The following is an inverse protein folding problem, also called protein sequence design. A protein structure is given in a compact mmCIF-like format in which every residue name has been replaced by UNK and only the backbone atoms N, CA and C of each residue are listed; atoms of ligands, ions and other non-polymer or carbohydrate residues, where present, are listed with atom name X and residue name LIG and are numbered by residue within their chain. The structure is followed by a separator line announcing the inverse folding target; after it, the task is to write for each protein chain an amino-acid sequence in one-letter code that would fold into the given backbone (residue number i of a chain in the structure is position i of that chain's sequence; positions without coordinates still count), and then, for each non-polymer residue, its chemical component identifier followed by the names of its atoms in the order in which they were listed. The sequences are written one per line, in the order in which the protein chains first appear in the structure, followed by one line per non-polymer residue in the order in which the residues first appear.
data_IF_312691465262
#
_entry.id   IF_312691465262
#
_cell.length_a   1.000
_cell.length_b   1.000
_cell.length_c   1.000
_cell.angle_alpha   90.00
_cell.angle_beta   90.00
_cell.angle_gamma   90.00
#
_symmetry.space_group_name_H-M   'P 1'
#
loop_
_entity.id
_entity.type
_entity.pdbx_description
1 polymer ?
#
# COMPACT_ATOMS: atom_id res chain seq x y z
N UNK A 1 -36.40 -67.35 -19.95
CA UNK A 1 -36.84 -66.48 -19.64
C UNK A 1 -36.24 -66.34 -18.05
N UNK A 2 -35.85 -64.90 -17.54
CA UNK A 2 -35.55 -64.52 -16.26
C UNK A 2 -34.09 -65.23 -15.31
N UNK A 3 -33.54 -64.87 -14.83
CA UNK A 3 -33.03 -64.33 -13.77
C UNK A 3 -30.95 -64.47 -13.47
N UNK A 4 -30.58 -62.72 -13.96
CA UNK A 4 -30.19 -62.55 -11.81
C UNK A 4 -29.28 -63.82 -11.73
N UNK A 5 -27.73 -63.02 -11.64
CA UNK A 5 -26.79 -63.59 -11.35
C UNK A 5 -25.75 -62.23 -10.05
N UNK A 6 -26.56 -61.54 -9.03
CA UNK A 6 -25.89 -61.46 -8.09
C UNK A 6 -24.76 -61.94 -7.58
N UNK A 7 -23.73 -61.88 -7.53
CA UNK A 7 -22.20 -62.40 -6.93
C UNK A 7 -22.44 -60.64 -5.86
N UNK A 8 -21.79 -60.86 -4.41
CA UNK A 8 -21.25 -61.62 -3.76
C UNK A 8 -19.82 -61.26 -3.14
N UNK A 9 -19.84 -60.72 -1.96
CA UNK A 9 -18.65 -60.96 -0.87
C UNK A 9 -17.74 -60.86 -1.61
N UNK A 10 -16.69 -59.54 -0.84
CA UNK A 10 -15.91 -59.44 0.34
C UNK A 10 -14.46 -58.74 0.42
N UNK A 11 -14.73 -57.70 1.28
CA UNK A 11 -13.86 -57.05 1.97
C UNK A 11 -12.89 -57.79 3.11
N UNK A 12 -11.92 -57.54 2.75
CA UNK A 12 -10.70 -57.76 3.51
C UNK A 12 -9.42 -58.11 3.28
N UNK A 13 -7.97 -57.43 4.14
CA UNK A 13 -6.90 -57.85 4.24
C UNK A 13 -5.99 -56.89 3.41
N UNK A 14 -4.78 -56.75 3.33
CA UNK A 14 -4.07 -56.09 4.32
C UNK A 14 -2.78 -55.87 3.84
N UNK A 15 -1.82 -55.25 4.22
CA UNK A 15 -1.76 -53.79 5.83
C UNK A 15 -0.25 -53.48 5.57
N UNK A 16 0.00 -53.26 6.57
CA UNK A 16 1.29 -52.33 6.70
C UNK A 16 2.17 -50.79 6.18
N UNK A 17 2.21 -50.24 6.70
CA UNK A 17 3.03 -50.13 8.22
C UNK A 17 3.09 -48.20 8.10
N UNK A 18 3.29 -48.17 9.50
CA UNK A 18 3.10 -46.79 10.27
C UNK A 18 4.74 -46.20 10.40
N UNK A 19 4.87 -45.27 10.44
CA UNK A 19 6.11 -44.45 10.41
C UNK A 19 6.50 -43.86 9.76
N UNK A 20 6.88 -42.55 10.28
CA UNK A 20 6.61 -41.32 11.14
C UNK A 20 7.30 -40.04 10.18
N UNK A 21 6.21 -38.81 10.30
CA UNK A 21 6.58 -37.59 10.12
C UNK A 21 6.95 -36.77 8.85
N UNK A 22 5.84 -35.86 8.11
CA UNK A 22 6.53 -34.52 7.59
C UNK A 22 5.41 -33.62 7.96
N UNK A 23 5.17 -32.67 9.26
CA UNK A 23 5.05 -31.84 9.24
C UNK A 23 5.31 -30.54 8.14
N UNK A 24 5.20 -30.90 6.98
CA UNK A 24 5.42 -29.80 5.90
C UNK A 24 4.55 -28.63 6.34
N UNK A 25 5.05 -27.48 6.58
CA UNK A 25 4.76 -25.89 6.86
C UNK A 25 4.22 -26.00 5.45
N UNK A 26 2.89 -25.65 5.55
CA UNK A 26 1.69 -24.63 4.73
C UNK A 26 2.78 -23.36 4.73
N UNK A 27 4.03 -23.09 3.95
CA UNK A 27 4.52 -22.12 3.18
C UNK A 27 3.12 -21.47 2.31
N UNK A 28 2.28 -20.21 2.94
CA UNK A 28 1.78 -19.82 1.49
C UNK A 28 2.74 -18.66 1.24
N UNK A 29 3.56 -19.21 0.15
CA UNK A 29 4.33 -18.37 -0.38
C UNK A 29 3.73 -17.63 -1.01
N UNK A 30 3.57 -16.36 -0.69
CA UNK A 30 3.28 -14.83 -1.73
C UNK A 30 3.16 -15.76 -3.26
N UNK A 31 2.12 -16.17 -3.93
CA UNK A 31 2.63 -16.20 -5.50
C UNK A 31 2.61 -14.98 -6.44
N UNK A 32 3.39 -14.28 -6.15
CA UNK A 32 3.72 -13.15 -6.92
C UNK A 32 2.63 -13.68 -8.72
N UNK A 33 1.78 -13.27 -9.06
CA UNK A 33 1.27 -13.19 -10.65
C UNK A 33 2.18 -13.82 -11.53
N UNK A 34 1.85 -14.77 -11.96
CA UNK A 34 2.86 -15.47 -13.58
C UNK A 34 2.79 -14.23 -14.57
N UNK A 35 4.02 -13.00 -14.26
CA UNK A 35 4.15 -12.52 -15.14
C UNK A 35 5.41 -13.14 -15.55
N UNK A 36 5.64 -12.93 -17.24
CA UNK A 36 6.38 -12.97 -17.89
C UNK A 36 7.25 -12.12 -18.76
N UNK A 37 8.32 -12.19 -19.13
CA UNK A 37 9.16 -11.30 -20.30
C UNK A 37 7.91 -11.13 -21.22
N UNK A 38 7.31 -11.03 -22.09
CA UNK A 38 6.23 -11.45 -23.20
C UNK A 38 5.48 -10.56 -22.47
N UNK A 39 5.11 -10.35 -21.35
CA UNK A 39 3.43 -9.89 -20.54
C UNK A 39 3.92 -7.71 -20.68
N UNK A 40 2.73 -7.45 -21.34
CA UNK A 40 2.86 -6.25 -21.32
C UNK A 40 2.82 -5.33 -19.53
N UNK A 41 3.66 -4.40 -19.33
CA UNK A 41 3.32 -4.04 -17.79
C UNK A 41 3.23 -2.45 -17.96
N UNK A 42 2.03 -2.26 -17.62
CA UNK A 42 2.70 -0.47 -16.95
C UNK A 42 2.09 -0.20 -15.98
N UNK A 43 2.98 0.75 -15.68
CA UNK A 43 3.24 1.49 -13.86
C UNK A 43 1.94 2.62 -14.31
N UNK A 44 1.25 2.78 -12.93
CA UNK A 44 0.68 3.75 -12.71
C UNK A 44 0.88 4.76 -11.41
N UNK A 45 1.63 5.83 -12.02
CA UNK A 45 2.14 6.68 -10.80
C UNK A 45 1.80 8.42 -10.61
N UNK A 46 1.41 8.10 -8.92
CA UNK A 46 1.20 9.65 -8.85
C UNK A 46 1.19 9.67 -7.27
N UNK A 47 0.43 11.19 -6.78
CA UNK A 47 0.59 11.54 -5.53
C UNK A 47 -0.47 10.52 -4.98
N UNK A 48 -0.65 10.97 -3.56
CA UNK A 48 -2.20 9.93 -3.03
C UNK A 48 -3.41 10.71 -3.02
N UNK A 49 -4.38 9.88 -3.71
CA UNK A 49 -5.46 10.48 -3.72
C UNK A 49 -6.00 11.10 -5.26
N UNK A 50 -5.27 10.58 -5.99
CA UNK A 50 -5.14 10.90 -7.47
C UNK A 50 -5.95 10.22 -8.23
N UNK A 51 -6.25 9.23 -7.78
CA UNK A 51 -7.32 7.80 -8.47
C UNK A 51 -6.51 6.58 -9.10
N UNK A 52 -5.46 6.18 -8.43
CA UNK A 52 -4.39 5.34 -9.48
C UNK A 52 -5.61 4.23 -9.11
N UNK A 53 -5.87 3.87 -7.80
CA UNK A 53 -6.37 2.31 -8.05
C UNK A 53 -7.86 2.32 -8.90
N UNK A 54 -8.76 3.78 -8.77
CA UNK A 54 -9.77 4.01 -9.64
C UNK A 54 -9.67 3.70 -10.86
N UNK A 55 -8.76 4.14 -11.37
CA UNK A 55 -8.30 3.85 -12.64
C UNK A 55 -7.68 2.47 -13.03
N UNK A 56 -7.36 1.76 -12.53
CA UNK A 56 -6.68 0.22 -12.53
C UNK A 56 -8.20 -0.32 -12.38
N UNK A 57 -9.18 0.00 -11.40
CA UNK A 57 -10.35 -0.41 -11.27
C UNK A 57 -11.37 -0.65 -12.22
N UNK A 58 -10.84 -0.22 -13.82
CA UNK A 58 -11.81 -0.20 -14.71
C UNK A 58 -11.25 -1.51 -15.39
N UNK A 59 -9.88 -1.79 -15.04
CA UNK A 59 -9.70 -3.04 -15.84
C UNK A 59 -9.43 -4.58 -14.60
N UNK A 60 -9.35 -4.00 -13.56
CA UNK A 60 -9.95 -4.95 -12.69
C UNK A 60 -10.41 -4.34 -11.45
N UNK A 61 -10.94 -5.02 -10.70
CA UNK A 61 -12.41 -4.96 -10.08
C UNK A 61 -11.26 -5.08 -8.29
N UNK A 62 -10.64 -6.06 -8.33
CA UNK A 62 -9.63 -6.52 -6.91
C UNK A 62 -8.89 -5.12 -6.51
N UNK A 63 -8.46 -4.39 -7.20
CA UNK A 63 -7.79 -3.08 -6.74
C UNK A 63 -8.59 -1.96 -5.89
N UNK A 64 -10.09 -1.86 -6.33
CA UNK A 64 -10.86 -1.30 -5.61
C UNK A 64 -10.92 -2.41 -3.94
N UNK A 65 -11.09 -3.74 -4.35
CA UNK A 65 -11.77 -4.41 -2.92
C UNK A 65 -10.42 -4.53 -2.01
N UNK A 66 -9.12 -4.62 -2.14
CA UNK A 66 -8.50 -4.93 -1.03
C UNK A 66 -8.25 -6.20 -0.56
N UNK A 67 -9.16 -7.25 -1.53
CA UNK A 67 -9.09 -8.45 -0.92
C UNK A 67 -8.13 -9.40 -0.98
N UNK A 68 -7.13 -8.97 -0.77
CA UNK A 68 -6.30 -9.70 -0.57
C UNK A 68 -5.57 -9.11 1.07
N UNK A 69 -5.49 -10.33 2.01
CA UNK A 69 -4.90 -9.74 3.65
C UNK A 69 -3.89 -8.91 3.54
N UNK A 70 -3.11 -8.46 2.79
CA UNK A 70 -2.37 -7.58 2.44
C UNK A 70 -1.98 -6.03 1.90
N UNK A 71 -3.52 -5.72 1.21
CA UNK A 71 -3.99 -4.57 0.32
C UNK A 71 -4.74 -3.38 0.94
N UNK A 72 -3.77 -2.53 2.10
CA UNK A 72 -4.28 -1.30 2.35
C UNK A 72 -2.88 -0.33 1.78
N UNK A 73 -2.52 0.22 0.72
CA UNK A 73 -1.70 0.82 0.17
C UNK A 73 -0.09 1.19 0.26
N UNK A 74 0.29 -0.09 1.46
CA UNK A 74 1.71 -0.21 1.72
C UNK A 74 2.48 -0.70 0.55
N UNK A 75 2.36 -1.40 -0.10
CA UNK A 75 3.09 -2.24 -1.08
C UNK A 75 2.87 -1.99 -3.09
N UNK A 76 3.60 -2.16 -3.23
CA UNK A 76 3.42 -2.50 -4.93
C UNK A 76 2.60 -3.35 -5.48
N UNK A 77 1.40 -2.83 -5.75
CA UNK A 77 0.51 -3.71 -6.06
C UNK A 77 0.13 -4.38 -7.36
N UNK A 78 0.06 -5.15 -7.93
CA UNK A 78 -0.08 -6.07 -9.46
C UNK A 78 -1.34 -6.69 -9.75
N UNK A 79 -1.81 -5.53 -10.54
CA UNK A 79 -3.24 -6.30 -11.00
C UNK A 79 -3.04 -6.20 -12.69
N UNK A 80 -3.54 -7.96 -12.32
CA UNK A 80 -4.05 -8.48 -13.61
C UNK A 80 -5.01 -8.07 -14.58
N UNK A 81 -5.17 -7.59 -16.01
CA UNK A 81 -6.46 -7.00 -16.78
C UNK A 81 -5.99 -7.43 -18.11
N UNK A 82 -7.15 -7.31 -19.16
CA UNK A 82 -7.42 -7.63 -20.37
C UNK A 82 -7.95 -6.60 -20.91
N UNK A 83 -7.29 -6.23 -22.43
CA UNK A 83 -7.81 -5.28 -23.43
C UNK A 83 -7.91 -5.84 -24.41
N UNK A 84 -9.40 -6.21 -25.25
CA UNK A 84 -9.18 -7.24 -26.33
C UNK A 84 -8.60 -8.34 -26.06
N UNK A 85 -7.64 -8.98 -26.60
CA UNK A 85 -7.16 -10.13 -26.80
C UNK A 85 -5.69 -10.28 -26.02
N UNK A 86 -5.48 -8.83 -26.07
CA UNK A 86 -4.05 -8.97 -25.07
C UNK A 86 -3.71 -8.87 -23.38
N UNK A 87 -3.36 -9.54 -22.91
CA UNK A 87 -3.14 -9.57 -21.53
C UNK A 87 -2.32 -8.51 -21.34
N UNK A 88 -2.23 -8.00 -20.20
CA UNK A 88 -1.72 -6.73 -19.43
C UNK A 88 -1.44 -6.44 -18.16
N UNK A 89 -0.78 -6.12 -17.46
CA UNK A 89 -0.32 -5.96 -16.10
C UNK A 89 -0.32 -4.57 -15.91
N UNK A 90 -1.39 -4.08 -14.60
CA UNK A 90 -0.99 -2.71 -14.35
C UNK A 90 -0.57 -2.33 -12.80
N UNK A 91 0.90 -2.00 -13.05
CA UNK A 91 1.09 -1.77 -11.45
C UNK A 91 0.76 -0.35 -10.87
N UNK A 92 0.33 -0.60 -9.57
CA UNK A 92 -0.58 0.31 -8.59
C UNK A 92 0.91 0.46 -8.11
N UNK A 93 1.32 2.06 -8.07
CA UNK A 93 2.91 2.32 -7.39
C UNK A 93 2.38 3.04 -6.30
N UNK A 94 2.68 2.95 -4.85
CA UNK A 94 2.07 4.02 -3.25
C UNK A 94 2.49 5.51 -4.18
N UNK A 95 1.60 6.13 -3.40
CA UNK A 95 1.75 7.48 -3.60
C UNK A 95 2.49 8.44 -2.84
N UNK A 96 3.41 9.37 -3.60
CA UNK A 96 4.17 10.10 -2.67
C UNK A 96 3.21 11.09 -2.42
N UNK A 97 3.66 11.65 -1.27
CA UNK A 97 3.33 12.93 -0.32
C UNK A 97 2.01 12.19 0.40
N UNK A 98 2.00 10.48 0.36
CA UNK A 98 0.83 10.51 1.97
C UNK A 98 1.56 10.98 2.85
N UNK A 99 0.41 11.34 3.82
CA UNK A 99 0.89 11.56 5.48
C UNK A 99 0.94 11.05 6.58
N UNK A 100 1.30 9.77 6.07
CA UNK A 100 1.80 8.51 6.90
C UNK A 100 2.82 8.04 6.55
N UNK A 101 3.46 8.31 4.97
CA UNK A 101 4.25 7.38 4.98
C UNK A 101 6.02 9.09 4.09
N UNK A 102 7.30 8.33 4.14
CA UNK A 102 8.50 9.21 4.06
C UNK A 102 8.54 8.56 2.65
N UNK A 103 8.53 10.16 1.80
CA UNK A 103 9.50 9.97 0.39
C UNK A 103 10.24 8.95 -0.35
N UNK A 104 11.38 8.53 1.16
CA UNK A 104 11.98 7.55 1.48
C UNK A 104 11.56 6.05 1.03
N UNK A 105 10.33 6.17 2.01
CA UNK A 105 9.54 4.53 1.95
C UNK A 105 9.11 4.18 0.37
N UNK A 106 8.61 5.43 0.54
CA UNK A 106 8.04 4.69 -1.38
C UNK A 106 8.88 4.95 -2.00
N UNK A 107 10.11 5.38 -2.39
CA UNK A 107 11.69 5.66 -2.99
C UNK A 107 11.58 3.74 -3.15
N UNK A 108 11.83 3.94 -1.99
CA UNK A 108 12.59 2.22 -2.08
C UNK A 108 11.88 1.33 -2.23
N UNK A 109 10.51 1.35 -1.94
CA UNK A 109 9.28 0.66 -2.49
C UNK A 109 9.65 0.57 -4.18
N UNK A 110 9.30 1.36 -4.76
CA UNK A 110 9.55 1.37 -6.17
C UNK A 110 10.37 1.34 -6.86
N UNK A 111 11.74 1.38 -6.12
CA UNK A 111 13.13 1.02 -6.53
C UNK A 111 13.33 -0.64 -6.13
N UNK A 112 12.64 -0.86 -5.10
CA UNK A 112 12.71 -2.54 -5.07
C UNK A 112 11.87 -2.96 -6.28
N UNK A 113 10.77 -2.94 -6.46
CA UNK A 113 10.06 -3.74 -7.86
C UNK A 113 10.61 -3.11 -9.12
N UNK A 114 11.63 -1.93 -8.96
CA UNK A 114 11.98 -1.85 -10.41
C UNK A 114 13.33 -2.87 -10.62
N UNK A 115 14.02 -3.04 -9.48
CA UNK A 115 15.04 -4.27 -9.45
C UNK A 115 14.96 -5.37 -9.45
N UNK A 116 13.86 -5.78 -8.53
CA UNK A 116 12.85 -7.36 -9.09
C UNK A 116 12.66 -7.21 -10.98
N UNK A 117 11.90 -6.71 -11.06
CA UNK A 117 11.06 -6.67 -13.08
C UNK A 117 12.45 -6.55 -13.76
N UNK A 118 13.17 -5.88 -13.29
CA UNK A 118 14.72 -5.96 -14.33
C UNK A 118 15.49 -7.17 -14.32
N UNK A 119 15.31 -8.03 -12.78
CA UNK A 119 16.27 -9.35 -13.10
C UNK A 119 15.57 -10.37 -13.40
N UNK A 120 14.54 -10.35 -13.82
CA UNK A 120 12.99 -11.04 -14.12
C UNK A 120 13.13 -10.83 -15.38
N UNK A 121 14.15 -9.54 -15.97
CA UNK A 121 13.63 -9.37 -17.71
C UNK A 121 12.05 -8.76 -18.45
N UNK A 122 11.78 -8.48 -16.91
CA UNK A 122 10.50 -7.65 -16.91
C UNK A 122 10.63 -6.57 -17.46
N UNK A 123 9.83 -5.99 -18.54
CA UNK A 123 9.96 -4.63 -19.09
C UNK A 123 8.80 -3.98 -18.91
N UNK A 124 8.86 -2.65 -18.86
CA UNK A 124 7.55 -1.63 -18.33
C UNK A 124 6.92 -1.15 -20.12
N UNK A 125 6.16 -1.72 -20.69
CA UNK A 125 5.50 -0.67 -21.72
C UNK A 125 5.13 0.64 -21.97
N UNK A 126 5.47 1.22 -20.57
CA UNK A 126 4.92 2.50 -20.43
C UNK A 126 4.59 2.92 -19.06
N UNK A 127 4.73 4.08 -18.48
CA UNK A 127 4.09 4.47 -17.57
C UNK A 127 3.13 5.84 -17.35
N UNK A 128 2.05 5.17 -16.66
CA UNK A 128 1.05 6.34 -16.54
C UNK A 128 1.34 7.39 -15.38
N UNK A 129 1.43 8.56 -15.61
CA UNK A 129 1.29 9.48 -14.68
C UNK A 129 0.24 10.08 -14.37
N UNK A 130 -0.50 10.40 -13.25
CA UNK A 130 -2.07 10.71 -12.86
C UNK A 130 -1.88 12.30 -12.28
N UNK A 131 -2.42 13.00 -12.66
CA UNK A 131 -2.78 14.55 -11.48
C UNK A 131 -3.81 14.85 -11.61
N UNK A 132 -4.56 15.63 -10.70
CA UNK A 132 -5.67 16.14 -10.24
C UNK A 132 -5.58 17.41 -10.85
N UNK A 133 -6.83 17.42 -11.63
CA UNK A 133 -6.97 18.77 -12.03
C UNK A 133 -7.59 20.06 -11.61
N UNK A 134 -8.21 19.49 -10.12
CA UNK A 134 -8.90 20.54 -9.41
C UNK A 134 -7.78 20.94 -8.55
N UNK A 135 -6.74 20.60 -8.49
CA UNK A 135 -5.60 20.98 -7.76
C UNK A 135 -5.47 22.44 -8.00
N UNK A 136 -5.65 23.54 -6.86
CA UNK A 136 -5.79 24.76 -7.46
C UNK A 136 -4.20 25.65 -7.62
N UNK A 137 -3.51 25.06 -7.01
CA UNK A 137 -1.62 24.78 -6.93
C UNK A 137 -1.27 23.84 -7.48
N UNK A 138 0.20 23.86 -8.63
CA UNK A 138 1.06 22.65 -8.28
C UNK A 138 1.54 23.01 -6.76
N UNK A 139 1.29 22.49 -5.47
CA UNK A 139 1.96 22.35 -4.64
C UNK A 139 3.75 21.95 -4.30
N UNK A 140 4.33 23.23 -3.74
CA UNK A 140 5.49 22.45 -3.27
C UNK A 140 5.84 20.75 -3.36
N UNK A 141 4.96 20.20 -2.60
CA UNK A 141 4.88 18.65 -2.52
C UNK A 141 4.48 18.15 -4.33
N UNK A 142 3.53 18.31 -4.95
CA UNK A 142 3.30 18.01 -6.15
C UNK A 142 4.47 18.36 -7.68
N UNK A 143 5.23 19.43 -7.10
CA UNK A 143 6.46 20.05 -8.03
C UNK A 143 7.83 18.63 -7.49
N UNK A 144 7.94 18.92 -6.45
CA UNK A 144 8.94 17.99 -5.87
C UNK A 144 8.59 16.28 -6.43
N UNK A 145 7.27 15.97 -5.93
CA UNK A 145 6.65 14.33 -6.99
C UNK A 145 7.21 14.61 -7.86
N UNK A 146 6.73 15.57 -8.67
CA UNK A 146 6.80 15.29 -10.89
C UNK A 146 8.31 15.12 -10.95
N UNK A 147 9.42 16.02 -10.15
CA UNK A 147 10.92 16.19 -10.36
C UNK A 147 11.31 14.86 -9.68
N UNK A 148 10.56 13.95 -8.22
CA UNK A 148 11.35 13.16 -8.26
C UNK A 148 11.03 11.74 -9.52
N UNK A 149 9.73 11.78 -9.74
CA UNK A 149 9.31 11.18 -10.79
C UNK A 149 10.22 11.45 -12.36
N UNK A 150 10.72 12.42 -12.50
CA UNK A 150 11.74 12.78 -13.95
C UNK A 150 12.78 12.05 -13.62
N UNK A 151 13.44 12.28 -12.51
CA UNK A 151 14.62 11.91 -12.36
C UNK A 151 14.74 10.05 -11.71
N UNK A 152 13.71 9.55 -11.51
CA UNK A 152 13.55 8.22 -11.81
C UNK A 152 13.35 7.49 -13.26
N UNK A 153 12.89 8.17 -13.72
CA UNK A 153 12.29 7.96 -15.40
C UNK A 153 13.67 7.92 -16.37
N UNK A 154 14.39 9.37 -15.97
CA UNK A 154 15.65 9.93 -16.68
C UNK A 154 14.76 10.72 -18.27
N UNK A 155 15.29 11.67 -18.63
CA UNK A 155 15.09 12.31 -19.91
C UNK A 155 15.21 11.41 -21.38
N UNK A 156 15.38 10.27 -21.22
CA UNK A 156 15.82 9.60 -22.49
C UNK A 156 14.42 8.81 -22.52
N UNK A 157 13.48 8.47 -21.57
CA UNK A 157 12.44 7.24 -21.34
C UNK A 157 11.10 8.02 -20.82
N UNK A 158 10.66 10.00 -20.66
CA UNK A 158 9.78 10.49 -20.92
C UNK A 158 8.80 10.23 -22.11
N UNK A 159 9.62 9.82 -23.42
CA UNK A 159 9.00 9.59 -24.78
C UNK A 159 7.28 8.35 -24.18
N UNK A 160 7.93 7.26 -23.41
CA UNK A 160 7.55 6.47 -22.63
C UNK A 160 6.89 6.91 -21.97
N UNK A 161 6.59 8.19 -21.48
CA UNK A 161 5.19 8.37 -20.29
C UNK A 161 4.04 8.99 -21.25
N UNK A 162 2.98 8.48 -20.25
CA UNK A 162 1.57 9.24 -20.63
C UNK A 162 0.96 9.85 -19.44
N UNK A 163 0.95 10.90 -19.81
CA UNK A 163 0.58 12.14 -18.55
C UNK A 163 -0.96 12.26 -18.50
N UNK A 164 -1.96 11.78 -17.74
CA UNK A 164 -3.30 11.98 -17.20
C UNK A 164 -3.58 13.04 -16.45
N UNK A 165 -4.72 13.90 -16.71
CA UNK A 165 -5.80 14.23 -15.71
C UNK A 165 -6.68 14.08 -15.36
N UNK A 166 -6.93 13.85 -14.30
CA UNK A 166 -8.43 13.09 -13.49
C UNK A 166 -8.72 14.22 -12.64
N UNK A 167 -10.27 13.28 -12.27
CA UNK A 167 -10.94 14.57 -11.50
C UNK A 167 -11.72 15.61 -12.29
N UNK A 168 -11.66 15.59 -13.36
CA UNK A 168 -12.45 16.81 -13.96
C UNK A 168 -14.24 16.69 -13.52
N UNK A 169 -14.33 18.12 -13.73
CA UNK A 169 -16.04 18.35 -13.90
C UNK A 169 -16.44 17.97 -15.09
N UNK A 170 -17.93 18.01 -15.03
CA UNK A 170 -18.51 17.30 -16.24
C UNK A 170 -20.06 18.29 -16.43
N UNK A 171 -19.71 19.68 -17.00
CA UNK A 171 -18.37 19.73 -18.40
C UNK A 171 -17.66 20.24 -17.47
N UNK A 172 -16.28 20.13 -18.12
CA UNK A 172 -15.00 21.02 -18.09
C UNK A 172 -15.61 22.43 -17.41
N UNK A 173 -15.13 23.15 -16.20
CA UNK A 173 -14.86 24.34 -15.65
C UNK A 173 -13.52 24.91 -16.63
N UNK A 174 -13.84 26.12 -17.12
CA UNK A 174 -12.42 27.39 -17.41
C UNK A 174 -11.39 27.63 -17.03
N UNK A 175 -11.86 26.91 -15.53
CA UNK A 175 -10.68 27.26 -14.39
C UNK A 175 -9.33 26.06 -15.06
N UNK A 176 -10.51 24.61 -14.92
CA UNK A 176 -9.93 23.79 -15.34
C UNK A 176 -9.30 23.27 -16.71
N UNK A 177 -9.72 23.54 -17.33
CA UNK A 177 -9.00 24.06 -18.93
C UNK A 177 -7.81 24.90 -18.60
N UNK A 178 -8.00 25.59 -18.10
CA UNK A 178 -6.83 26.73 -17.90
C UNK A 178 -5.26 26.33 -17.40
N UNK A 179 -6.00 25.27 -16.29
CA UNK A 179 -4.68 24.85 -15.55
C UNK A 179 -4.26 23.24 -16.26
N UNK A 180 -4.82 22.94 -17.15
CA UNK A 180 -4.21 21.81 -18.24
C UNK A 180 -3.54 22.35 -19.29
N UNK A 181 -3.87 23.81 -19.53
CA UNK A 181 -2.91 24.92 -20.32
C UNK A 181 -1.69 24.60 -19.66
N UNK A 182 -1.66 25.39 -18.64
CA UNK A 182 -0.45 25.56 -17.45
C UNK A 182 0.42 24.45 -17.07
N UNK A 183 -0.23 23.45 -17.08
CA UNK A 183 0.62 21.93 -17.01
C UNK A 183 1.16 21.68 -18.00
N UNK A 184 0.43 21.68 -19.28
CA UNK A 184 1.32 21.36 -21.00
C UNK A 184 2.04 22.39 -20.98
N UNK A 185 2.05 23.88 -20.55
CA UNK A 185 2.71 24.89 -21.03
C UNK A 185 4.06 24.89 -20.29
N UNK A 186 4.21 24.79 -18.44
CA UNK A 186 5.13 25.48 -17.80
C UNK A 186 5.94 24.29 -17.94
N UNK A 187 7.54 24.82 -18.27
CA UNK A 187 8.85 23.51 -17.91
C UNK A 187 9.26 23.30 -16.91
N UNK A 188 8.58 23.81 -15.51
CA UNK A 188 8.41 23.12 -14.53
C UNK A 188 7.51 21.99 -14.07
N UNK A 189 6.60 22.03 -14.95
CA UNK A 189 5.22 21.03 -15.09
C UNK A 189 5.70 19.76 -16.03
N UNK A 190 4.37 20.06 -17.04
CA UNK A 190 4.45 18.57 -17.91
C UNK A 190 5.46 19.57 -19.38
N UNK A 191 5.72 20.67 -19.29
CA UNK A 191 6.31 21.12 -20.90
C UNK A 191 7.41 20.71 -20.98
N UNK A 192 8.35 20.13 -19.79
CA UNK A 192 9.89 19.66 -20.36
C UNK A 192 9.42 18.45 -20.39
N UNK A 193 8.72 17.21 -20.07
CA UNK A 193 8.22 16.37 -19.96
C UNK A 193 7.78 15.94 -21.69
N UNK A 194 6.61 16.96 -22.13
CA UNK A 194 6.26 16.92 -23.50
C UNK A 194 6.72 17.16 -24.51
N UNK A 195 8.27 18.34 -24.11
CA UNK A 195 9.50 18.11 -24.50
C UNK A 195 9.99 17.28 -25.49
N UNK A 196 10.38 16.17 -24.11
CA UNK A 196 10.79 14.93 -24.52
C UNK A 196 9.80 13.85 -25.18
N UNK A 197 8.56 13.79 -25.30
CA UNK A 197 7.81 13.19 -26.08
C UNK A 197 6.23 12.57 -25.37
N UNK A 198 6.49 12.64 -23.97
CA UNK A 198 5.42 12.68 -22.92
C UNK A 198 4.20 13.38 -23.75
N UNK A 199 3.29 12.35 -23.86
CA UNK A 199 1.69 12.36 -24.08
C UNK A 199 0.79 12.55 -23.39
N UNK A 200 -0.18 13.57 -23.37
CA UNK A 200 -1.20 14.26 -22.44
C UNK A 200 -2.40 13.78 -23.05
N UNK A 201 -3.25 12.89 -22.04
CA UNK A 201 -4.74 12.53 -22.11
C UNK A 201 -5.34 13.37 -20.97
N UNK A 202 -6.81 12.95 -21.08
CA UNK A 202 -7.82 13.18 -19.90
C UNK A 202 -8.28 11.93 -19.47
N UNK A 203 -8.50 11.51 -18.34
CA UNK A 203 -9.36 10.93 -17.48
C UNK A 203 -10.38 11.28 -17.41
N UNK A 204 -11.44 11.41 -18.09
CA UNK A 204 -12.72 11.77 -17.57
C UNK A 204 -13.83 11.93 -18.38
N UNK A 205 -13.65 10.14 -18.47
CA UNK A 205 -14.65 9.42 -19.20
C UNK A 205 -14.75 7.73 -18.77
N UNK A 206 -14.48 7.93 -17.78
CA UNK A 206 -14.78 6.37 -16.90
C UNK A 206 -14.04 5.29 -17.54
N UNK A 207 -13.96 4.20 -17.99
CA UNK A 207 -13.39 3.39 -18.88
C UNK A 207 -12.80 3.41 -20.11
N UNK A 208 -14.02 4.40 -21.03
CA UNK A 208 -13.59 4.58 -22.33
C UNK A 208 -12.29 5.77 -22.55
N UNK A 209 -11.66 6.89 -21.29
CA UNK A 209 -10.58 7.40 -21.33
C UNK A 209 -9.96 6.50 -20.90
N UNK A 210 -9.78 5.18 -20.27
CA UNK A 210 -8.56 4.80 -19.48
C UNK A 210 -8.34 3.64 -20.40
N UNK A 211 -9.13 2.87 -21.36
CA UNK A 211 -8.81 2.08 -22.90
C UNK A 211 -7.89 3.00 -23.71
N UNK A 212 -8.47 4.37 -24.22
CA UNK A 212 -7.57 4.97 -25.05
C UNK A 212 -6.30 5.21 -24.68
N UNK A 213 -5.79 5.52 -22.89
CA UNK A 213 -4.63 6.06 -22.49
C UNK A 213 -3.98 4.29 -22.71
N UNK A 214 -4.43 3.31 -22.20
CA UNK A 214 -3.85 2.32 -22.43
C UNK A 214 -3.27 1.50 -23.68
N UNK A 215 -4.45 1.73 -24.77
CA UNK A 215 -4.10 1.20 -26.44
C UNK A 215 -3.07 2.36 -26.48
N UNK A 216 -3.13 3.64 -26.30
CA UNK A 216 -1.89 4.11 -26.76
C UNK A 216 -0.75 3.60 -26.45
N UNK A 217 -0.63 3.56 -25.49
CA UNK A 217 0.77 3.09 -25.11
C UNK A 217 1.28 1.24 -25.50
N UNK A 218 -0.14 0.51 -25.50
CA UNK A 218 0.27 -0.81 -26.20
C UNK A 218 0.42 -0.94 -27.46
N UNK A 219 0.30 0.09 -28.53
CA UNK A 219 0.32 0.54 -29.86
C UNK A 219 1.94 1.00 -30.34
N UNK A 220 2.64 0.93 -29.00
CA UNK A 220 3.80 1.64 -29.02
C UNK A 220 5.04 0.67 -28.81
N UNK A 221 5.96 0.48 -29.75
CA UNK A 221 6.76 -0.79 -30.18
C UNK A 221 7.88 -0.79 -29.03
N UNK A 222 7.97 0.54 -28.27
CA UNK A 222 9.23 0.29 -27.26
C UNK A 222 8.92 -0.19 -26.04
N UNK A 223 9.64 -0.48 -25.22
CA UNK A 223 9.48 -1.29 -24.09
C UNK A 223 10.63 0.23 -23.58
N UNK A 224 10.69 0.84 -22.00
CA UNK A 224 11.20 1.81 -21.19
C UNK A 224 12.01 0.79 -20.25
N UNK A 225 13.16 1.45 -20.00
CA UNK A 225 14.27 0.97 -18.77
C UNK A 225 14.34 2.07 -18.06
N UNK A 226 13.58 2.27 -17.02
CA UNK A 226 14.17 3.80 -16.32
C UNK A 226 15.61 4.49 -15.96
N UNK A 227 16.08 5.26 -15.72
CA UNK A 227 17.21 5.75 -15.44
C UNK A 227 17.84 5.03 -14.21
N UNK A 228 16.61 4.63 -13.19
CA UNK A 228 17.12 4.16 -11.64
C UNK A 228 17.32 2.70 -11.89
N UNK A 229 16.77 1.60 -12.56
CA UNK A 229 17.04 0.51 -13.28
C UNK A 229 18.88 0.69 -13.54
N UNK A 230 18.97 1.19 -14.85
CA UNK A 230 20.45 1.60 -14.90
C UNK A 230 21.26 1.59 -14.10
N UNK A 231 21.08 2.45 -13.30
CA UNK A 231 21.93 3.27 -11.87
C UNK A 231 22.43 2.03 -11.07
N UNK A 232 21.14 1.52 -10.47
CA UNK A 232 21.41 0.10 -9.63
C UNK A 232 21.94 -0.66 -10.11
N UNK A 233 21.45 -1.38 -11.68
CA UNK A 233 22.26 -2.09 -12.06
C UNK A 233 23.76 -1.96 -12.37
N UNK A 234 24.41 -0.40 -12.56
CA UNK A 234 25.46 -0.38 -12.39
C UNK A 234 26.20 -0.46 -11.21
N UNK A 235 25.54 -0.90 -10.29
CA UNK A 235 26.04 -0.87 -8.64
C UNK A 235 25.76 0.42 -7.85
N UNK A 236 25.01 1.32 -8.35
CA UNK A 236 25.25 2.11 -7.59
C UNK A 236 23.86 2.08 -5.95
N UNK A 237 23.76 2.42 -4.97
CA UNK A 237 23.41 2.52 -4.08
C UNK A 237 22.21 3.58 -3.98
N UNK A 238 21.13 3.23 -3.67
CA UNK A 238 19.89 3.64 -3.45
C UNK A 238 19.50 5.66 -3.35
N UNK A 239 20.60 5.86 -2.86
CA UNK A 239 21.21 7.40 -2.49
C UNK A 239 21.84 8.05 -2.99
N UNK A 240 22.47 7.23 -3.95
CA UNK A 240 23.72 7.16 -4.84
C UNK A 240 22.68 7.50 -6.20
N UNK A 241 21.46 7.25 -6.52
CA UNK A 241 20.45 7.35 -7.21
C UNK A 241 20.14 8.62 -8.14
N UNK A 242 20.03 9.44 -9.34
CA UNK A 242 19.61 10.56 -9.32
C UNK A 242 18.23 10.90 -8.46
N UNK A 243 17.33 10.07 -8.34
CA UNK A 243 16.16 10.08 -7.78
C UNK A 243 16.45 9.97 -6.33
N UNK A 244 17.56 9.28 -5.62
CA UNK A 244 17.39 9.16 -4.20
C UNK A 244 18.28 10.41 -3.73
N UNK A 245 19.20 11.29 -4.79
CA UNK A 245 19.93 12.52 -4.47
C UNK A 245 18.97 13.25 -4.18
N UNK A 246 17.70 13.24 -4.93
CA UNK A 246 16.74 14.71 -4.85
C UNK A 246 15.92 14.73 -3.77
N UNK A 247 15.61 12.71 -3.54
CA UNK A 247 15.08 12.69 -1.74
C UNK A 247 16.10 13.11 -0.49
N UNK A 248 17.22 12.85 -0.54
CA UNK A 248 18.41 13.06 0.01
C UNK A 248 18.64 14.77 0.60
N UNK A 249 18.51 15.54 -0.68
CA UNK A 249 18.21 17.01 -1.09
C UNK A 249 17.22 17.21 -0.02
N UNK A 250 15.71 16.91 -0.11
CA UNK A 250 14.78 17.54 0.66
C UNK A 250 14.94 16.64 2.35
N UNK A 251 15.61 15.63 3.03
CA UNK A 251 16.38 15.10 4.05
C UNK A 251 17.06 16.29 4.68
N UNK A 252 17.81 16.71 4.37
CA UNK A 252 18.90 17.55 4.69
C UNK A 252 18.01 18.84 4.95
N UNK A 253 17.09 20.18 4.00
CA UNK A 253 16.63 20.73 3.79
C UNK A 253 15.58 20.96 5.37
N UNK A 254 14.67 19.24 5.53
CA UNK A 254 14.04 19.47 6.25
C UNK A 254 14.84 19.15 7.60
N UNK A 255 16.24 18.67 8.03
CA UNK A 255 17.43 18.36 9.07
C UNK A 255 17.32 19.69 9.51
N UNK A 256 17.65 21.09 8.11
CA UNK A 256 18.98 22.25 8.66
C UNK A 256 17.41 22.85 9.37
N UNK A 257 16.44 22.69 8.51
CA UNK A 257 15.35 23.60 9.33
C UNK A 257 14.75 23.33 11.18
N UNK A 258 14.85 21.60 11.40
CA UNK A 258 14.21 21.55 12.51
C UNK A 258 15.51 21.70 13.19
N UNK A 259 17.08 21.60 13.12
CA UNK A 259 17.93 22.47 14.01
C UNK A 259 17.99 23.73 14.05
N UNK A 260 17.20 24.65 13.05
CA UNK A 260 17.17 25.68 13.57
C UNK A 260 16.08 26.35 14.30
N UNK A 261 15.06 25.41 14.23
CA UNK A 261 13.61 25.66 15.01
C UNK A 261 14.34 24.93 16.62
N UNK A 262 14.64 23.61 16.92
CA UNK A 262 15.07 23.29 18.02
C UNK A 262 16.66 24.59 18.08
N UNK A 263 17.08 25.35 17.68
CA UNK A 263 18.36 26.25 18.39
C UNK A 263 17.39 27.46 18.65
N UNK A 264 16.06 27.92 18.10
CA UNK A 264 15.10 29.03 18.70
C UNK A 264 14.58 28.83 20.07
N UNK A 265 13.92 27.70 19.85
CA UNK A 265 13.24 27.15 21.00
C UNK A 265 14.22 26.72 22.24
N UNK A 266 15.65 26.58 21.83
CA UNK A 266 16.63 26.60 23.02
C UNK A 266 16.66 27.68 23.87
N UNK A 267 16.88 28.95 22.51
CA UNK A 267 17.03 29.97 23.55
C UNK A 267 15.17 30.75 24.23
N UNK A 268 14.46 30.40 23.47
CA UNK A 268 12.87 30.70 24.30
C UNK A 268 12.91 30.11 25.53
N UNK A 269 13.23 28.94 25.75
CA UNK A 269 13.19 27.78 27.02
C UNK A 269 14.05 28.87 28.04
N UNK A 270 15.52 29.08 27.99
CA UNK A 270 16.25 30.10 28.65
C UNK A 270 16.08 31.15 29.46
N UNK A 271 14.85 32.30 28.38
CA UNK A 271 14.37 33.49 28.23
C UNK A 271 13.38 32.84 29.27
N UNK A 272 12.23 32.01 29.36
CA UNK A 272 10.84 31.36 30.08
C UNK A 272 11.52 31.13 31.56
N UNK A 273 12.83 30.23 31.36
CA UNK A 273 13.64 30.06 32.50
C UNK A 273 13.75 31.41 34.14
N UNK A 274 14.44 31.94 32.76
CA UNK A 274 14.62 33.48 33.45
C UNK A 274 13.07 34.55 33.89
N UNK A 275 12.27 34.44 33.57
CA UNK A 275 11.19 34.46 34.19
C UNK A 275 9.97 33.91 35.06
N UNK A 276 10.82 32.86 35.35
CA UNK A 276 9.84 31.55 35.76
C UNK A 276 8.92 31.17 35.26
N UNK A 277 8.40 31.45 33.74
CA UNK A 277 7.27 31.16 33.80
C UNK A 277 7.37 29.35 33.58
N UNK A 278 6.60 28.57 34.05
CA UNK A 278 6.28 27.13 34.17
C UNK A 278 5.46 26.67 33.01
N UNK A 279 4.41 27.37 32.63
CA UNK A 279 3.79 27.28 31.73
C UNK A 279 4.54 27.28 30.59
N UNK A 280 4.96 28.59 29.90
CA UNK A 280 5.62 28.47 28.42
C UNK A 280 6.41 27.54 28.51
N UNK A 281 7.09 27.13 29.97
CA UNK A 281 8.14 26.36 29.61
C UNK A 281 7.87 25.10 28.80
N UNK A 282 6.66 24.30 29.92
CA UNK A 282 6.27 23.15 29.22
C UNK A 282 6.11 22.85 27.92
N UNK A 283 5.09 23.78 27.38
CA UNK A 283 4.77 24.09 26.22
C UNK A 283 6.04 23.99 25.38
N UNK A 284 7.40 24.99 25.41
CA UNK A 284 8.58 24.65 24.76
C UNK A 284 9.13 23.50 24.29
N UNK A 285 9.15 23.21 25.91
CA UNK A 285 9.53 21.33 26.01
C UNK A 285 8.82 20.36 25.26
N UNK A 286 6.95 20.50 25.34
CA UNK A 286 6.74 19.43 24.44
C UNK A 286 7.06 20.06 22.60
N UNK A 287 6.67 20.84 22.51
CA UNK A 287 7.44 21.43 20.94
C UNK A 287 8.62 20.69 20.39
N UNK A 288 9.96 21.28 21.17
CA UNK A 288 11.34 20.38 20.98
C UNK A 288 11.03 19.42 21.19
N UNK A 289 10.51 18.16 21.95
CA UNK A 289 10.59 17.07 21.60
C UNK A 289 9.83 16.62 20.66
N UNK A 290 8.68 17.13 20.05
CA UNK A 290 8.28 16.80 19.03
C UNK A 290 9.43 16.66 17.77
N UNK A 291 10.12 17.97 18.01
CA UNK A 291 11.04 17.92 16.61
C UNK A 291 12.23 17.03 16.94
N UNK A 292 12.43 16.70 18.10
CA UNK A 292 14.08 16.18 18.30
C UNK A 292 13.58 14.64 17.73
N UNK A 293 12.50 14.02 17.69
CA UNK A 293 11.44 12.97 17.25
C UNK A 293 12.10 13.15 15.87
N UNK A 294 11.08 14.34 15.29
CA UNK A 294 11.36 14.26 13.59
C UNK A 294 13.00 14.08 13.17
N UNK A 295 13.53 15.04 14.02
CA UNK A 295 14.85 14.91 13.39
C UNK A 295 15.52 13.76 13.77
N UNK A 296 15.16 12.49 14.81
CA UNK A 296 15.94 11.34 14.78
C UNK A 296 15.39 10.38 13.04
N UNK A 297 13.62 10.49 13.07
CA UNK A 297 13.25 9.94 11.90
C UNK A 297 13.70 10.22 11.00
N UNK A 298 13.90 11.43 10.74
CA UNK A 298 14.70 11.91 9.74
C UNK A 298 16.44 11.21 9.40
N UNK A 299 17.00 10.95 10.62
CA UNK A 299 18.80 10.97 10.60
C UNK A 299 18.36 9.09 9.77
N UNK A 300 17.11 8.51 10.87
CA UNK A 300 16.97 6.79 10.25
C UNK A 300 16.68 6.82 8.71
N UNK A 301 15.89 7.94 8.30
CA UNK A 301 15.66 7.81 6.77
C UNK A 301 16.80 8.40 5.67
N UNK A 302 17.81 9.23 6.14
CA UNK A 302 18.98 9.21 5.75
C UNK A 302 20.08 8.30 5.83
N UNK A 303 20.03 7.21 6.98
CA UNK A 303 20.34 5.86 7.17
C UNK A 303 19.83 4.91 5.87
N UNK A 304 18.32 4.73 5.41
CA UNK A 304 17.71 3.80 4.74
C UNK A 304 18.09 4.18 3.33
N UNK A 305 18.45 5.43 3.15
CA UNK A 305 19.05 5.54 1.62
C UNK A 305 20.36 5.29 1.37
N UNK A 306 21.26 5.36 2.23
CA UNK A 306 22.59 4.45 2.56
C UNK A 306 22.80 3.17 2.28
N UNK A 307 22.30 2.50 2.70
CA UNK A 307 22.21 1.18 3.05
C UNK A 307 21.66 0.18 1.43
N UNK A 308 22.19 -0.41 1.34
CA UNK A 308 22.14 -1.78 0.06
C UNK A 308 20.44 -2.49 0.35
N UNK A 309 19.88 -2.05 -1.43
CA UNK A 309 18.64 -2.74 -1.12
C UNK A 309 18.39 -3.88 -0.82
N UNK A 310 19.51 -4.97 -1.24
CA UNK A 310 19.12 -6.29 -0.49
C UNK A 310 19.65 -6.16 1.46
N UNK A 311 20.23 -5.17 1.56
CA UNK A 311 20.08 -5.08 3.51
C UNK A 311 18.62 -4.70 3.79
N UNK A 312 17.83 -3.61 2.91
CA UNK A 312 16.79 -3.13 3.21
C UNK A 312 15.28 -4.74 3.30
N UNK A 313 15.70 -5.14 1.81
CA UNK A 313 14.42 -6.08 1.96
C UNK A 313 14.90 -7.25 2.97
N UNK A 314 15.83 -7.68 3.69
CA UNK A 314 15.81 -8.60 4.56
C UNK A 314 15.84 -7.67 5.73
N UNK A 315 15.56 -6.56 6.03
CA UNK A 315 15.08 -6.05 6.93
C UNK A 315 13.42 -5.69 7.23
N UNK A 316 12.84 -5.25 6.29
CA UNK A 316 11.31 -5.35 5.63
C UNK A 316 10.42 -6.93 5.90
N UNK A 317 11.27 -7.87 5.46
CA UNK A 317 11.15 -8.86 5.70
C UNK A 317 11.02 -9.37 6.94
N UNK A 318 12.06 -9.57 7.69
CA UNK A 318 12.03 -9.84 8.86
C UNK A 318 11.05 -9.29 10.09
N UNK A 319 11.02 -7.30 9.58
CA UNK A 319 9.58 -6.82 10.12
C UNK A 319 8.44 -7.21 9.78
N UNK A 320 8.29 -7.58 8.81
CA UNK A 320 6.83 -8.40 7.93
C UNK A 320 6.50 -9.54 8.86
N UNK A 321 7.67 -10.03 9.21
CA UNK A 321 7.73 -11.32 9.86
C UNK A 321 7.37 -11.10 11.16
N UNK A 322 7.75 -10.28 11.78
CA UNK A 322 7.59 -9.98 13.29
C UNK A 322 5.91 -9.68 13.09
N UNK A 323 5.71 -8.51 12.53
CA UNK A 323 4.19 -8.06 12.15
C UNK A 323 3.52 -8.66 11.90
N UNK A 324 3.55 -10.12 11.28
CA UNK A 324 2.41 -11.13 10.69
C UNK A 324 2.50 -12.26 12.27
N UNK A 325 3.47 -12.63 13.46
CA UNK A 325 3.21 -13.15 14.04
C UNK A 325 2.57 -12.25 15.45
N UNK A 326 2.75 -11.14 14.97
CA UNK A 326 2.06 -9.92 16.36
C UNK A 326 0.71 -9.96 16.08
N UNK A 327 0.32 -10.36 14.88
CA UNK A 327 -1.09 -10.24 14.20
C UNK A 327 -1.36 -11.78 14.82
N UNK A 328 -1.50 -12.39 14.34
CA UNK A 328 -1.62 -13.70 14.89
C UNK A 328 -1.72 -13.85 15.88
N UNK A 329 -0.69 -13.66 16.97
CA UNK A 329 -1.41 -13.78 18.49
C UNK A 329 -2.04 -13.01 19.20
N UNK A 330 -2.29 -11.59 18.04
CA UNK A 330 -3.65 -11.25 18.77
C UNK A 330 -5.17 -11.91 18.30
N UNK A 331 -4.88 -12.22 17.14
CA UNK A 331 -6.00 -13.15 16.67
C UNK A 331 -6.35 -14.01 17.60
N UNK A 332 -5.40 -14.86 17.62
CA UNK A 332 -5.47 -15.66 19.05
C UNK A 332 -6.06 -15.57 20.44
N UNK A 333 -5.46 -14.17 20.72
CA UNK A 333 -5.44 -13.71 22.34
C UNK A 333 -7.23 -13.37 21.99
N UNK A 334 -8.40 -12.98 20.79
CA UNK A 334 -9.30 -12.53 20.48
C UNK A 334 -10.03 -13.68 20.35
N UNK A 335 -9.87 -14.87 19.95
CA UNK A 335 -10.54 -16.08 19.53
C UNK A 335 -10.15 -16.71 21.12
N UNK A 336 -9.50 -16.38 21.68
CA UNK A 336 -9.60 -17.38 23.52
C UNK A 336 -10.87 -16.33 23.76
N UNK A 337 -10.33 -15.23 23.78
CA UNK A 337 -11.62 -14.12 24.50
C UNK A 337 -13.02 -14.22 23.79
N UNK A 338 -13.07 -14.69 23.06
CA UNK A 338 -14.67 -14.71 22.58
C UNK A 338 -15.17 -16.63 22.59
N UNK A 339 -14.22 -17.77 22.92
CA UNK A 339 -14.62 -18.78 23.57
C UNK A 339 -15.12 -18.79 25.00
N UNK A 340 -14.32 -17.89 25.56
CA UNK A 340 -14.95 -17.52 27.18
C UNK A 340 -15.78 -17.23 27.27
N UNK A 341 -16.44 -16.05 26.69
CA UNK A 341 -17.71 -15.09 26.25
C UNK A 341 -18.98 -16.21 25.95
N UNK A 342 -18.72 -17.17 25.12
CA UNK A 342 -19.11 -18.15 24.93
C UNK A 342 -19.74 -18.92 26.60
N UNK A 343 -18.75 -19.53 27.01
CA UNK A 343 -18.86 -20.03 28.10
C UNK A 343 -19.49 -19.57 29.09
N UNK A 344 -19.12 -18.44 29.11
CA UNK A 344 -19.94 -17.38 30.34
C UNK A 344 -21.39 -17.31 30.06
N UNK A 345 -21.34 -17.04 28.83
CA UNK A 345 -23.20 -17.26 28.23
C UNK A 345 -24.11 -18.13 28.43
N UNK A 346 -23.01 -19.52 28.24
CA UNK A 346 -23.90 -20.65 28.55
C UNK A 346 -24.24 -20.95 29.90
N UNK A 347 -23.53 -20.51 30.80
CA UNK A 347 -23.63 -20.69 32.04
C UNK A 347 -24.16 -19.80 32.88
N UNK A 348 -24.55 -18.67 32.25
CA UNK A 348 -26.08 -17.81 32.78
C UNK A 348 -27.23 -17.98 32.45
N UNK A 349 -27.26 -18.59 31.11
CA UNK A 349 -28.16 -19.25 30.31
C UNK A 349 -28.72 -20.75 31.51
N UNK A 350 -27.64 -21.52 31.64
CA UNK A 350 -28.21 -22.50 32.66
C UNK A 350 -28.58 -22.09 34.39
N UNK A 351 -27.53 -21.45 34.71
CA UNK A 351 -28.09 -20.76 35.90
C UNK A 351 -29.89 -20.05 36.04
N UNK A 352 -29.55 -19.37 34.64
CA UNK A 352 -31.34 -18.61 35.09
C UNK A 352 -32.25 -20.08 34.26
N UNK A 353 -32.18 -21.03 33.92
CA UNK A 353 -33.01 -22.02 33.69
C UNK A 353 -33.30 -23.31 35.25
N UNK A 354 -32.20 -23.00 35.34
CA UNK A 354 -32.26 -23.77 37.09
C UNK A 354 -33.14 -22.84 38.31
N UNK A 355 -33.08 -21.66 37.98
CA UNK A 355 -33.76 -20.27 38.84
C UNK A 355 -35.62 -20.67 38.47
N UNK A 356 -35.56 -20.52 37.28
CA UNK A 356 -37.22 -21.11 36.87
C UNK A 356 -37.89 -22.25 37.11
N UNK A 357 -37.16 -23.50 36.95
CA UNK A 357 -37.05 -24.63 37.58
C UNK A 357 -37.48 -24.70 39.37
N UNK A 358 -36.64 -24.46 40.03
CA UNK A 358 -36.91 -24.38 41.46
C UNK A 358 -37.82 -23.14 41.94
N UNK A 359 -38.44 -21.87 40.65
CA UNK A 359 -39.50 -21.22 41.30
C UNK A 359 -40.58 -22.01 40.90
N UNK A 360 -41.11 -23.12 39.87
CA UNK A 360 -42.24 -23.75 39.14
C UNK A 360 -42.33 -25.34 40.31
N UNK A 361 -41.33 -25.55 40.46
CA UNK A 361 -41.36 -26.49 41.63
C UNK A 361 -41.62 -26.25 43.01
N UNK A 362 -41.49 -24.64 43.59
CA UNK A 362 -42.13 -23.86 44.91
C UNK A 362 -43.66 -23.99 44.54
N UNK A 363 -43.41 -23.41 43.51
CA UNK A 363 -45.38 -22.68 43.28
C UNK A 363 -45.75 -24.18 43.04
N UNK A 364 -45.53 -25.20 42.36
CA UNK A 364 -46.58 -26.45 42.44
C UNK A 364 -46.39 -27.04 43.78
N UNK A 365 -45.66 -27.11 44.71
CA UNK A 365 -45.31 -27.67 46.18
C UNK A 365 -46.75 -26.89 46.93
N UNK A 366 -46.52 -25.73 46.60
CA UNK A 366 -47.78 -24.59 47.28
C UNK A 366 -48.97 -25.07 46.64
N UNK A 367 -49.23 -24.89 45.46
CA UNK A 367 -50.54 -25.40 45.60
C UNK A 367 -50.81 -26.96 45.54
N UNK A 368 -49.99 -27.86 45.79
CA UNK A 368 -50.19 -29.37 46.18
C UNK A 368 -50.93 -29.46 47.98
N UNK A 369 -49.99 -28.57 48.28
CA UNK A 369 -50.02 -28.62 49.96
C UNK A 369 -51.57 -27.45 50.30
N UNK A 370 -51.72 -26.88 49.61
CA UNK A 370 -53.56 -25.85 49.48
C UNK A 370 -54.21 -26.68 49.36
N UNK A 371 -54.33 -27.88 48.27
CA UNK A 371 -55.13 -28.47 47.70
C UNK A 371 -55.54 -29.67 48.83
N UNK A 372 -54.47 -30.00 49.86
CA UNK A 372 -54.70 -31.63 50.83
C UNK A 372 -55.21 -30.61 52.29
N UNK A 373 -55.29 -29.13 52.29
CA UNK A 373 -55.62 -28.61 53.24
C UNK A 373 -57.64 -28.18 53.20
N UNK A 374 -58.16 -28.61 52.27
CA UNK A 374 -59.32 -28.12 51.67
C UNK A 374 -59.81 -29.93 51.95
#
# INVERSE_FOLDING_TARGET
MHSESESGYESQLSGDEASPGSYGKGHDDVQLPDITPNDRVIAVMGITGVGKSTFISHFNQDALVGDSLLSCTSEVGIHKAQIGNQRIFLIDTPGFDDSTRSDTDVLVEIADWLRFSYNENIKLAGIIYLHRIKDVRMGGASIRNLLMFRKLCGEQCLGGVVLATTMWSNPPSDKEVKREGQLKSERKFWGEMIGHGSRVFRQDNGITSATEIIQYILSRPHNVTLRIQEEMASGKSLGETAAGKEVQAEVERLKARYERQLNELRKEMKEAERRQDLNHKKEIAAVRAELEEELNSNKQQQNILRMDIDELRKQRDAERETMYQQEMAHKEVLYQRDADIRVLRAKDDYELRLMELETQMAHERSRKSACIMM
#
